data_IF_113062332310
#
_entry.id   IF_113062332310
#
_cell.length_a   1.000
_cell.length_b   1.000
_cell.length_c   1.000
_cell.angle_alpha   90.00
_cell.angle_beta   90.00
_cell.angle_gamma   90.00
#
_symmetry.space_group_name_H-M   'P 1'
#
loop_
_entity.id
_entity.type
_entity.pdbx_description
1 polymer ?
#
# COMPACT_ATOMS: atom_id res chain seq x y z
N UNK A 1 0.11 -1.20 15.57
CA UNK A 1 -0.95 -0.44 14.47
C UNK A 1 -1.52 -1.23 13.36
N UNK A 2 -2.59 -1.32 13.43
CA UNK A 2 -2.78 -2.28 12.23
C UNK A 2 -3.65 -1.98 10.49
N UNK A 3 -2.86 -1.77 9.48
CA UNK A 3 -3.68 -1.17 8.45
C UNK A 3 -4.87 -1.57 8.11
N UNK A 4 -5.33 -0.70 7.29
CA UNK A 4 -7.38 -1.17 6.87
C UNK A 4 -7.13 -2.41 6.96
N UNK A 5 -6.42 -3.29 5.97
CA UNK A 5 -6.41 -4.82 5.51
C UNK A 5 -6.57 -5.49 7.11
N UNK A 6 -5.42 -5.41 7.42
CA UNK A 6 -5.21 -6.13 8.30
C UNK A 6 -5.93 -5.84 9.91
N UNK A 7 -6.57 -4.42 9.93
CA UNK A 7 -8.17 -4.09 10.44
C UNK A 7 -9.27 -5.15 10.35
N UNK A 8 -9.54 -5.05 9.13
CA UNK A 8 -10.77 -6.09 8.58
C UNK A 8 -10.37 -7.37 8.95
N UNK A 9 -9.22 -8.11 9.29
CA UNK A 9 -9.40 -9.58 9.85
C UNK A 9 -9.40 -9.95 11.51
N UNK A 10 -9.64 -8.42 12.19
CA UNK A 10 -9.74 -8.56 13.28
C UNK A 10 -11.47 -8.36 14.00
N UNK A 11 -12.63 -8.17 12.63
CA UNK A 11 -13.69 -8.39 12.55
C UNK A 11 -14.15 -9.64 12.79
N UNK A 12 -15.02 -9.50 13.77
CA UNK A 12 -16.03 -10.83 13.94
C UNK A 12 -15.34 -12.50 14.60
N UNK A 13 -14.37 -11.85 15.29
CA UNK A 13 -13.30 -13.23 15.50
C UNK A 13 -13.90 -14.25 17.08
N UNK A 14 -13.81 -15.26 16.85
CA UNK A 14 -14.31 -16.07 18.18
C UNK A 14 -13.24 -15.98 19.09
N UNK A 15 -13.79 -15.55 20.23
CA UNK A 15 -12.95 -15.00 21.76
C UNK A 15 -12.55 -16.87 22.27
N UNK A 16 -13.32 -17.39 22.47
CA UNK A 16 -13.19 -19.03 22.81
C UNK A 16 -11.92 -19.82 21.93
N UNK A 17 -11.24 -19.56 20.66
CA UNK A 17 -10.45 -20.05 19.99
C UNK A 17 -9.18 -19.10 19.91
N UNK A 18 -8.03 -19.99 19.80
CA UNK A 18 -6.58 -18.59 19.53
C UNK A 18 -7.16 -18.79 17.84
N UNK A 19 -7.07 -17.56 17.26
CA UNK A 19 -7.03 -16.55 15.33
C UNK A 19 -5.39 -16.61 15.47
N UNK A 20 -5.27 -16.63 14.23
CA UNK A 20 -3.65 -16.25 13.73
C UNK A 20 -4.51 -14.57 12.67
N UNK A 21 -4.00 -13.53 12.79
CA UNK A 21 -4.73 -12.81 11.54
C UNK A 21 -3.76 -12.47 10.96
N UNK A 22 -3.70 -11.85 9.64
CA UNK A 22 -2.40 -12.41 8.58
C UNK A 22 -2.30 -10.78 8.48
N UNK A 23 -1.36 -10.40 9.46
CA UNK A 23 -0.81 -8.39 8.51
C UNK A 23 -0.53 -8.55 7.33
N UNK A 24 -1.21 -8.81 6.15
CA UNK A 24 -1.48 -8.22 4.89
C UNK A 24 -0.31 -6.67 4.33
N UNK A 25 -0.65 -6.08 4.91
CA UNK A 25 0.22 -4.61 4.71
C UNK A 25 0.63 -4.08 5.64
N UNK A 26 1.53 -3.02 5.96
CA UNK A 26 2.29 -2.10 6.86
C UNK A 26 1.48 -0.97 6.77
N UNK A 27 1.13 -0.03 7.58
CA UNK A 27 0.17 0.86 7.91
C UNK A 27 0.79 2.01 7.03
N UNK A 28 2.12 2.02 7.34
CA UNK A 28 2.74 2.75 6.14
C UNK A 28 2.05 3.40 4.76
N UNK A 29 1.57 2.11 4.04
CA UNK A 29 1.27 2.44 2.83
C UNK A 29 -0.16 2.79 2.89
N UNK A 30 -0.93 3.42 3.92
CA UNK A 30 -2.26 3.85 4.09
C UNK A 30 -2.62 4.95 5.29
N UNK A 31 -1.09 5.80 5.24
CA UNK A 31 -0.88 6.93 5.93
C UNK A 31 -2.36 7.65 6.58
N UNK A 32 -3.06 8.48 5.37
CA UNK A 32 -4.29 8.85 5.50
C UNK A 32 -5.62 8.32 6.13
N UNK A 33 -5.51 7.03 5.75
CA UNK A 33 -6.78 6.36 6.53
C UNK A 33 -6.55 5.78 7.80
N UNK A 34 -5.12 5.69 8.34
CA UNK A 34 -5.38 5.43 10.10
C UNK A 34 -4.85 6.93 10.84
N UNK A 35 -4.44 8.15 10.04
CA UNK A 35 -4.60 9.43 10.22
C UNK A 35 -5.97 9.76 10.86
N UNK A 36 -7.09 9.26 9.87
CA UNK A 36 -8.62 9.86 10.08
C UNK A 36 -9.01 8.51 11.29
N UNK A 37 -8.65 7.68 10.91
CA UNK A 37 -9.27 6.62 12.10
C UNK A 37 -8.97 6.63 13.89
N UNK A 38 -7.61 7.23 13.69
CA UNK A 38 -6.83 6.76 15.08
C UNK A 38 -6.26 7.81 15.49
N UNK A 39 -6.31 9.28 14.80
CA UNK A 39 -5.68 10.37 14.71
C UNK A 39 -3.76 10.34 14.48
N UNK A 40 -3.30 8.89 14.32
CA UNK A 40 -1.96 8.89 14.43
C UNK A 40 -1.20 8.56 12.98
N UNK A 41 0.04 9.13 12.35
CA UNK A 41 0.34 9.40 11.24
C UNK A 41 1.50 7.83 11.67
N UNK A 42 1.70 6.64 10.56
CA UNK A 42 2.79 5.80 10.51
C UNK A 42 4.20 6.54 9.82
N UNK A 43 4.91 6.58 10.71
CA UNK A 43 6.53 6.99 9.92
C UNK A 43 7.11 5.88 10.27
N UNK A 44 8.38 6.08 9.61
CA UNK A 44 9.57 5.67 9.21
C UNK A 44 10.84 5.85 8.40
N UNK A 45 11.89 6.06 8.88
CA UNK A 45 12.93 6.95 8.21
C UNK A 45 13.25 6.36 7.36
N UNK A 46 13.50 5.45 6.91
CA UNK A 46 13.70 4.74 5.54
C UNK A 46 12.35 4.94 4.39
N UNK A 47 11.60 4.73 4.49
CA UNK A 47 10.03 5.10 3.84
C UNK A 47 10.33 7.04 3.53
N UNK A 48 10.48 7.51 4.73
CA UNK A 48 10.23 9.00 4.34
C UNK A 48 11.26 9.28 3.39
N UNK A 49 12.64 8.35 3.52
CA UNK A 49 14.00 9.16 2.53
C UNK A 49 13.52 8.52 1.32
N UNK A 50 12.11 7.30 0.79
CA UNK A 50 11.52 7.39 -0.17
C UNK A 50 10.84 7.89 -1.12
N UNK A 51 9.99 8.88 -0.20
CA UNK A 51 9.17 9.80 -0.41
C UNK A 51 9.77 10.87 -1.18
N UNK A 52 11.14 11.59 -0.97
CA UNK A 52 11.29 12.57 -1.15
C UNK A 52 12.23 12.15 -2.63
N UNK A 53 12.43 11.01 -3.15
CA UNK A 53 12.86 10.19 -4.57
C UNK A 53 11.85 10.82 -5.27
N UNK A 54 12.39 11.13 -6.43
CA UNK A 54 11.50 12.19 -7.90
C UNK A 54 10.46 10.55 -8.53
N UNK A 55 9.46 10.86 -8.62
CA UNK A 55 8.51 9.87 -9.65
C UNK A 55 8.81 10.10 -11.15
N UNK A 56 8.93 8.54 -11.28
CA UNK A 56 9.31 8.33 -12.91
C UNK A 56 8.55 7.56 -13.57
N UNK A 57 6.85 8.58 -13.75
CA UNK A 57 6.01 7.36 -14.45
C UNK A 57 5.57 8.17 -15.87
N UNK A 58 5.01 6.79 -16.72
CA UNK A 58 4.96 7.80 -17.85
C UNK A 58 3.25 7.67 -18.47
N UNK A 59 2.71 8.72 -19.08
CA UNK A 59 0.91 8.10 -18.78
C UNK A 59 0.70 7.71 -20.13
N UNK A 60 0.35 6.72 -20.14
CA UNK A 60 -0.39 6.13 -21.50
C UNK A 60 -1.82 5.92 -21.60
N UNK A 61 -2.13 5.63 -23.08
CA UNK A 61 -3.66 5.26 -23.40
C UNK A 61 -3.69 4.12 -22.23
N UNK A 62 -5.38 3.39 -22.15
CA UNK A 62 -5.49 2.56 -21.55
C UNK A 62 -5.85 1.43 -22.85
N UNK A 63 -4.61 1.12 -23.86
CA UNK A 63 -4.63 0.33 -25.01
C UNK A 63 -3.95 -0.64 -25.04
N UNK A 64 -4.18 -2.04 -25.30
CA UNK A 64 -2.73 -2.96 -25.10
C UNK A 64 -1.75 -2.29 -25.78
N UNK A 65 -2.24 -1.87 -27.68
CA UNK A 65 -1.28 -1.29 -28.42
C UNK A 65 -0.42 -0.47 -27.78
N UNK A 66 -0.63 0.35 -27.05
CA UNK A 66 0.02 1.92 -26.80
C UNK A 66 1.00 0.89 -25.58
N UNK A 67 0.51 0.57 -24.87
CA UNK A 67 1.37 -0.39 -23.89
C UNK A 67 2.42 -1.15 -24.66
N UNK A 68 2.33 -2.16 -25.48
CA UNK A 68 3.65 -2.99 -25.83
C UNK A 68 4.06 -1.75 -26.80
N UNK A 69 4.21 -0.98 -27.42
CA UNK A 69 4.73 -0.02 -27.92
C UNK A 69 5.80 0.69 -27.24
N UNK A 70 5.10 1.25 -26.06
CA UNK A 70 6.02 1.97 -24.46
C UNK A 70 7.05 0.59 -24.22
N UNK A 71 6.63 -0.90 -24.12
CA UNK A 71 7.80 -1.71 -23.63
C UNK A 71 8.74 -2.23 -24.39
N UNK A 72 8.37 -1.98 -26.20
CA UNK A 72 9.18 -2.32 -26.97
C UNK A 72 10.34 -0.69 -27.39
N UNK A 73 9.92 0.45 -26.63
CA UNK A 73 11.06 1.17 -27.24
C UNK A 73 12.31 1.33 -25.89
N UNK A 74 11.23 0.90 -25.04
CA UNK A 74 12.14 0.53 -23.55
C UNK A 74 13.03 -0.83 -23.48
N UNK A 75 12.98 -1.57 -23.94
CA UNK A 75 12.96 -2.73 -23.78
C UNK A 75 15.06 -2.99 -24.08
N UNK A 76 15.95 -3.31 -23.52
CA UNK A 76 17.24 -3.77 -23.41
C UNK A 76 17.79 -4.99 -23.54
#
# INVERSE_FOLDING_TARGET
>A
MADPHTACGFKDLNADRVSVVLATASPAKFPDTILRAIGQEPTHPSLEALKARPLVKHPLKAEPQAIKAFIEAHAV
#
